data_IF_951728066153
#
_entry.id   IF_951728066153
#
_cell.length_a   1.000
_cell.length_b   1.000
_cell.length_c   1.000
_cell.angle_alpha   90.00
_cell.angle_beta   90.00
_cell.angle_gamma   90.00
#
_symmetry.space_group_name_H-M   'P 1'
#
loop_
_entity.id
_entity.type
_entity.pdbx_description
1 polymer ?
#
# COMPACT_ATOMS: atom_id res chain seq x y z
N UNK A 1 11.71 -9.74 -1.62
CA UNK A 1 11.12 -10.35 -0.33
C UNK A 1 12.59 -11.43 -0.29
N UNK A 2 13.04 -11.08 1.29
CA UNK A 2 14.27 -11.56 1.42
C UNK A 2 14.39 -13.38 1.76
N UNK A 3 14.83 -14.13 1.37
CA UNK A 3 15.24 -15.25 1.58
C UNK A 3 15.48 -15.36 3.15
N UNK A 4 14.98 -16.27 4.13
CA UNK A 4 15.77 -16.33 5.64
C UNK A 4 17.22 -16.85 4.91
N UNK A 5 17.93 -17.04 6.29
CA UNK A 5 19.36 -17.26 6.15
C UNK A 5 19.07 -18.80 5.75
N UNK A 6 18.16 -19.72 6.19
CA UNK A 6 18.12 -21.11 6.11
C UNK A 6 17.48 -20.74 4.59
N UNK A 7 17.04 -20.46 3.98
CA UNK A 7 16.50 -20.73 2.72
C UNK A 7 17.95 -20.23 1.83
N UNK A 8 19.01 -19.03 2.10
CA UNK A 8 19.89 -18.44 1.59
C UNK A 8 21.27 -20.20 1.80
N UNK A 9 20.86 -20.60 3.16
CA UNK A 9 22.00 -21.62 3.44
C UNK A 9 21.45 -22.73 2.35
N UNK A 10 20.14 -23.29 2.21
CA UNK A 10 19.37 -24.02 1.07
C UNK A 10 19.58 -24.24 -0.62
N UNK A 11 19.58 -22.90 -0.84
CA UNK A 11 20.00 -21.70 -2.26
C UNK A 11 21.69 -22.04 -2.61
N UNK A 12 22.38 -21.78 -1.45
CA UNK A 12 23.62 -22.08 -1.46
C UNK A 12 24.71 -23.89 -1.69
N UNK A 13 23.65 -24.34 -0.83
CA UNK A 13 24.17 -25.88 -0.55
C UNK A 13 23.56 -26.73 -2.05
N UNK A 14 22.42 -25.95 -2.57
CA UNK A 14 22.07 -26.38 -4.17
C UNK A 14 23.36 -25.81 -4.83
N UNK A 15 23.91 -25.09 -4.66
CA UNK A 15 24.49 -24.61 -5.79
C UNK A 15 25.83 -25.08 -5.60
N UNK A 16 26.18 -25.54 -4.26
CA UNK A 16 27.37 -26.33 -3.89
C UNK A 16 27.47 -27.56 -4.35
N UNK A 17 26.58 -28.50 -4.45
CA UNK A 17 26.14 -29.63 -5.05
C UNK A 17 26.38 -29.54 -6.85
N UNK A 18 26.00 -28.46 -7.33
CA UNK A 18 25.86 -28.38 -8.52
C UNK A 18 27.36 -27.57 -8.87
N UNK A 19 28.38 -27.24 -8.20
CA UNK A 19 29.40 -26.68 -8.64
C UNK A 19 30.39 -27.54 -7.94
N UNK A 20 30.40 -29.09 -8.14
CA UNK A 20 31.47 -29.22 -6.93
C UNK A 20 32.76 -29.95 -7.94
N UNK A 21 32.25 -29.74 -8.85
CA UNK A 21 33.63 -29.87 -10.51
C UNK A 21 34.47 -28.68 -10.66
N UNK A 22 35.36 -28.12 -9.61
CA UNK A 22 36.41 -27.07 -9.75
C UNK A 22 37.00 -26.69 -8.22
N UNK A 23 38.09 -26.23 -8.53
CA UNK A 23 39.40 -26.47 -6.99
C UNK A 23 39.07 -24.85 -6.44
N UNK A 24 39.24 -24.26 -5.61
CA UNK A 24 39.38 -23.62 -4.54
C UNK A 24 37.86 -22.62 -4.18
N UNK A 25 37.10 -23.15 -3.20
CA UNK A 25 36.04 -22.56 -2.53
C UNK A 25 36.95 -22.36 -1.14
N UNK A 26 37.15 -20.51 -1.03
CA UNK A 26 38.39 -20.51 0.41
C UNK A 26 37.45 -20.29 1.44
N UNK A 27 37.95 -20.99 2.70
CA UNK A 27 37.08 -21.45 4.00
C UNK A 27 36.31 -19.86 4.27
N UNK A 28 36.25 -18.56 3.68
CA UNK A 28 35.39 -17.36 4.01
C UNK A 28 34.20 -17.95 3.19
N UNK A 29 33.65 -18.08 2.12
CA UNK A 29 32.61 -18.62 2.17
C UNK A 29 32.06 -19.54 2.98
N UNK A 30 32.63 -20.67 3.50
CA UNK A 30 32.14 -21.75 3.72
C UNK A 30 31.49 -21.06 5.63
N UNK A 31 32.13 -20.22 6.14
CA UNK A 31 31.70 -19.22 7.36
C UNK A 31 30.61 -18.96 7.09
N UNK A 32 30.39 -17.92 5.66
CA UNK A 32 29.10 -17.28 5.43
C UNK A 32 27.80 -18.16 5.28
N UNK A 33 27.86 -19.43 5.00
CA UNK A 33 26.88 -20.74 5.25
C UNK A 33 26.33 -20.62 6.89
N UNK A 34 26.47 -20.00 7.49
CA UNK A 34 26.65 -20.45 9.06
C UNK A 34 26.41 -19.50 10.27
N UNK A 35 26.00 -18.24 9.22
CA UNK A 35 25.26 -17.45 9.94
C UNK A 35 24.56 -17.68 11.88
N UNK A 36 25.30 -17.66 12.57
CA UNK A 36 24.14 -17.86 13.89
C UNK A 36 22.97 -16.77 14.18
N UNK A 37 21.94 -17.08 14.04
CA UNK A 37 20.67 -16.56 14.99
C UNK A 37 21.00 -15.53 15.86
N UNK A 38 21.03 -14.07 15.69
CA UNK A 38 21.81 -13.14 16.25
C UNK A 38 20.47 -12.81 17.56
N UNK A 39 19.07 -13.19 17.14
CA UNK A 39 17.78 -13.13 17.51
C UNK A 39 17.08 -14.49 17.64
N UNK A 40 16.28 -14.44 18.57
CA UNK A 40 15.10 -15.09 18.54
C UNK A 40 14.14 -15.55 17.48
N UNK A 41 14.32 -16.03 16.38
CA UNK A 41 13.63 -16.05 15.14
C UNK A 41 11.69 -16.32 15.54
N UNK A 42 11.75 -17.11 16.34
CA UNK A 42 10.37 -17.25 17.17
C UNK A 42 9.62 -16.05 17.94
N UNK A 43 10.14 -14.95 18.24
CA UNK A 43 9.88 -13.75 18.97
C UNK A 43 9.38 -12.85 17.98
N UNK A 44 10.43 -12.84 17.09
CA UNK A 44 10.38 -12.25 15.57
C UNK A 44 8.89 -12.78 14.76
N UNK A 45 8.97 -13.83 14.65
CA UNK A 45 7.31 -14.46 13.70
C UNK A 45 6.12 -14.12 14.39
N UNK A 46 6.12 -14.44 16.10
CA UNK A 46 5.06 -14.80 16.92
C UNK A 46 4.60 -12.73 16.83
N UNK A 47 6.10 -11.75 16.92
CA UNK A 47 4.86 -10.26 16.86
C UNK A 47 4.90 -10.12 15.47
N UNK A 48 5.30 -10.48 14.46
CA UNK A 48 4.50 -10.39 13.07
C UNK A 48 3.06 -10.51 13.01
N UNK A 49 3.40 -12.14 13.34
CA UNK A 49 1.45 -12.72 13.26
C UNK A 49 0.44 -11.73 14.25
N UNK A 50 1.36 -11.17 15.75
CA UNK A 50 0.24 -10.39 16.47
C UNK A 50 -0.08 -9.37 15.50
N UNK A 51 0.93 -8.59 15.01
CA UNK A 51 0.54 -7.77 14.16
C UNK A 51 0.04 -7.51 12.87
N UNK A 52 -0.01 -8.56 12.10
CA UNK A 52 -0.87 -9.03 10.76
C UNK A 52 -2.20 -9.64 11.42
N UNK A 53 -2.30 -10.00 12.52
CA UNK A 53 -4.03 -10.25 13.26
C UNK A 53 -4.16 -8.73 13.67
N UNK A 54 -3.61 -7.94 13.87
CA UNK A 54 -4.13 -6.59 14.03
C UNK A 54 -4.46 -5.93 12.91
N UNK A 55 -3.97 -5.97 11.42
CA UNK A 55 -3.93 -5.09 10.58
C UNK A 55 -5.02 -5.94 9.98
N UNK A 56 -5.57 -6.79 10.28
CA UNK A 56 -6.68 -7.76 9.71
C UNK A 56 -8.10 -7.31 9.65
N UNK A 57 -7.88 -7.65 11.26
CA UNK A 57 -9.09 -7.01 11.96
C UNK A 57 -9.56 -5.55 11.57
N UNK A 58 -8.42 -4.36 11.61
CA UNK A 58 -8.80 -3.10 11.31
C UNK A 58 -8.92 -3.02 10.00
N UNK A 59 -8.16 -3.59 9.39
CA UNK A 59 -8.21 -3.45 8.00
C UNK A 59 -9.36 -3.62 7.23
N UNK A 60 -9.67 -5.13 7.39
CA UNK A 60 -10.82 -5.81 7.12
C UNK A 60 -12.32 -4.76 7.37
N UNK A 61 -12.43 -4.65 9.11
CA UNK A 61 -13.75 -3.69 9.16
C UNK A 61 -13.60 -2.34 8.52
N UNK A 62 -12.60 -1.83 8.39
CA UNK A 62 -12.34 0.12 8.01
C UNK A 62 -12.46 0.17 6.44
N UNK A 63 -11.54 -1.04 5.78
CA UNK A 63 -12.09 -0.69 4.24
C UNK A 63 -13.71 -1.60 3.96
N UNK A 64 -14.09 -2.45 4.45
CA UNK A 64 -15.39 -3.01 4.29
C UNK A 64 -16.80 -1.34 4.19
N UNK A 65 -16.18 -0.79 5.31
CA UNK A 65 -17.18 0.04 5.48
C UNK A 65 -16.68 1.08 4.70
N UNK A 66 -15.52 1.80 4.57
CA UNK A 66 -15.36 2.70 3.38
C UNK A 66 -16.47 1.94 1.87
N UNK A 67 -16.12 0.74 1.46
CA UNK A 67 -16.50 0.35 0.63
C UNK A 67 -18.09 0.33 0.49
N UNK A 68 -19.06 0.20 1.67
CA UNK A 68 -20.14 0.15 1.75
C UNK A 68 -20.47 1.24 1.60
N UNK A 69 -20.35 2.58 2.35
CA UNK A 69 -20.48 3.80 2.29
C UNK A 69 -20.26 4.14 0.72
N UNK A 70 -19.51 4.12 0.42
CA UNK A 70 -19.04 4.18 -1.20
C UNK A 70 -20.46 4.05 -2.45
N UNK A 71 -20.86 2.58 -1.87
CA UNK A 71 -21.74 2.55 -2.81
C UNK A 71 -23.50 2.50 -2.53
N UNK A 72 -23.53 3.15 -1.50
CA UNK A 72 -24.80 3.63 -0.77
C UNK A 72 -24.65 5.41 -1.24
N UNK A 73 -23.65 6.07 -1.29
CA UNK A 73 -23.92 7.46 -1.37
C UNK A 73 -24.45 7.31 -2.72
N UNK A 74 -25.49 8.78 -2.69
CA UNK A 74 -26.10 9.09 -4.09
C UNK A 74 -25.45 10.48 -4.44
N UNK A 75 -24.53 11.03 -3.27
CA UNK A 75 -24.06 11.99 -3.74
C UNK A 75 -22.36 11.98 -4.00
N UNK A 76 -21.81 11.65 -5.23
CA UNK A 76 -21.11 11.62 -5.52
C UNK A 76 -20.34 12.98 -6.23
N UNK A 77 -19.96 13.87 -4.98
CA UNK A 77 -19.91 15.26 -4.80
C UNK A 77 -18.02 15.53 -5.01
N UNK A 78 -17.11 14.69 -4.90
CA UNK A 78 -16.05 14.46 -4.68
C UNK A 78 -15.49 13.72 -6.04
N UNK A 79 -14.82 14.18 -6.82
CA UNK A 79 -14.14 13.48 -7.66
C UNK A 79 -13.03 12.98 -7.79
N UNK A 80 -12.31 12.96 -5.87
CA UNK A 80 -11.26 11.57 -5.74
C UNK A 80 -11.70 10.66 -5.00
N UNK A 81 -13.10 10.26 -5.00
CA UNK A 81 -13.86 9.34 -4.29
C UNK A 81 -13.65 7.86 -5.08
N UNK A 82 -13.89 8.26 -6.41
CA UNK A 82 -13.64 6.74 -7.25
C UNK A 82 -12.02 6.15 -7.04
N UNK A 83 -10.94 6.89 -6.48
CA UNK A 83 -9.67 6.86 -6.60
C UNK A 83 -9.61 5.87 -5.30
N UNK A 84 -10.60 6.62 -4.51
CA UNK A 84 -10.19 6.15 -2.84
C UNK A 84 -11.18 4.78 -2.97
N UNK A 85 -12.04 4.40 -3.23
CA UNK A 85 -12.70 3.47 -3.59
C UNK A 85 -11.88 2.58 -3.96
N UNK A 86 -11.00 2.40 -5.11
CA UNK A 86 -10.05 1.40 -5.71
C UNK A 86 -8.88 1.30 -4.87
N UNK A 87 -8.79 2.01 -3.92
CA UNK A 87 -7.29 1.61 -2.61
C UNK A 87 -8.09 1.28 -1.77
N UNK A 88 -9.46 1.17 -1.54
CA UNK A 88 -10.17 0.56 -0.18
C UNK A 88 -10.24 -0.97 -0.51
N UNK A 89 -10.86 -1.34 -1.94
CA UNK A 89 -10.75 -2.48 -2.42
C UNK A 89 -9.08 -3.21 -2.49
N UNK A 90 -7.96 -2.56 -3.18
CA UNK A 90 -7.14 -3.30 -3.10
C UNK A 90 -6.51 -3.21 -1.59
N UNK A 91 -6.74 -2.64 -0.37
CA UNK A 91 -6.53 -2.83 1.13
C UNK A 91 -7.09 -4.05 1.01
N UNK A 92 -8.76 -4.19 0.77
CA UNK A 92 -9.33 -5.06 1.00
C UNK A 92 -8.67 -6.52 0.64
N UNK A 93 -8.07 -6.59 -0.14
CA UNK A 93 -7.56 -7.78 -1.47
C UNK A 93 -6.64 -8.32 -0.51
N UNK A 94 -5.60 -7.35 -0.33
CA UNK A 94 -4.08 -7.80 0.71
C UNK A 94 -4.36 -8.21 2.39
N UNK A 95 -5.30 -7.36 2.76
CA UNK A 95 -5.79 -7.96 4.49
C UNK A 95 -6.55 -9.17 4.29
N UNK A 96 -7.33 -9.50 3.50
CA UNK A 96 -8.11 -10.91 3.21
C UNK A 96 -6.88 -12.20 2.85
N UNK A 97 -5.73 -11.70 2.47
CA UNK A 97 -4.69 -12.93 2.81
C UNK A 97 -4.27 -13.30 3.85
N UNK A 98 -3.85 -11.52 4.49
CA UNK A 98 -3.00 -11.98 5.90
C UNK A 98 -3.33 -13.30 6.96
N UNK A 99 -4.67 -13.62 6.95
CA UNK A 99 -4.63 -15.31 7.57
C UNK A 99 -3.52 -16.54 6.88
N UNK A 100 -3.40 -16.24 6.30
CA UNK A 100 -2.73 -17.44 5.58
C UNK A 100 -0.89 -17.04 5.61
N UNK A 101 -0.95 -15.31 5.54
CA UNK A 101 0.42 -14.84 5.91
C UNK A 101 0.83 -15.97 7.66
N UNK A 102 -0.39 -15.59 8.49
CA UNK A 102 -0.34 -15.86 9.75
C UNK A 102 0.20 -17.56 10.26
N UNK A 103 -1.05 -18.13 9.50
CA UNK A 103 -0.67 -19.45 9.11
C UNK A 103 0.45 -20.40 9.40
N UNK A 104 1.41 -19.59 7.75
CA UNK A 104 2.85 -20.01 7.71
C UNK A 104 3.89 -18.98 8.66
N UNK A 105 3.88 -18.22 9.50
CA UNK A 105 4.38 -17.40 10.35
C UNK A 105 4.59 -18.37 11.74
N UNK A 106 3.06 -18.81 12.39
CA UNK A 106 2.98 -19.20 13.29
C UNK A 106 3.77 -21.09 12.95
N UNK A 107 3.48 -21.33 11.78
CA UNK A 107 4.35 -22.41 10.98
C UNK A 107 5.56 -22.54 11.15
N UNK A 108 6.18 -21.70 11.45
CA UNK A 108 7.56 -21.69 11.09
C UNK A 108 7.91 -21.55 9.78
N UNK A 109 6.91 -20.87 8.86
CA UNK A 109 7.20 -20.75 7.61
C UNK A 109 6.78 -21.94 6.61
N UNK A 110 6.47 -22.51 7.45
CA UNK A 110 5.71 -24.39 6.76
C UNK A 110 4.37 -23.39 6.05
N UNK A 111 4.68 -23.75 5.02
CA UNK A 111 3.50 -23.56 3.85
C UNK A 111 2.70 -24.40 2.88
N UNK A 112 1.47 -25.06 3.72
CA UNK A 112 0.90 -26.09 3.53
C UNK A 112 -0.46 -25.63 1.92
N UNK A 113 -0.44 -24.63 1.54
CA UNK A 113 -1.30 -24.13 0.89
C UNK A 113 -1.52 -24.21 -0.34
N UNK A 114 -0.11 -24.82 -0.75
CA UNK A 114 0.26 -25.24 -2.72
C UNK A 114 0.98 -23.88 -3.29
N UNK A 115 1.31 -24.19 -4.13
CA UNK A 115 2.19 -23.21 -5.17
C UNK A 115 1.00 -21.82 -5.70
N UNK A 116 -0.37 -22.48 -6.02
CA UNK A 116 -1.26 -21.79 -6.45
C UNK A 116 -1.49 -20.67 -5.28
N UNK A 117 -1.80 -20.85 -4.37
CA UNK A 117 -2.08 -19.76 -3.11
C UNK A 117 -0.57 -19.06 -2.61
N UNK A 118 0.11 -19.82 -3.11
CA UNK A 118 1.83 -18.83 -2.43
C UNK A 118 1.77 -17.68 -4.02
N UNK A 119 1.85 -17.99 -5.29
CA UNK A 119 1.56 -16.98 -6.05
C UNK A 119 0.81 -15.96 -5.86
N UNK A 120 -1.04 -16.56 -5.50
CA UNK A 120 -2.20 -15.28 -5.36
C UNK A 120 -1.71 -14.55 -4.30
N UNK A 121 -1.16 -14.84 -3.16
CA UNK A 121 -0.86 -14.07 -1.70
C UNK A 121 -0.14 -12.98 -2.22
N UNK A 122 1.23 -13.34 -2.99
CA UNK A 122 2.49 -12.61 -3.33
C UNK A 122 1.80 -11.58 -4.19
N UNK A 123 1.18 -11.95 -5.28
CA UNK A 123 0.36 -11.11 -6.20
C UNK A 123 -0.36 -9.98 -5.95
N UNK A 124 -1.29 -10.85 -4.90
CA UNK A 124 -1.83 -9.17 -4.20
C UNK A 124 -1.34 -8.47 -3.49
N UNK A 125 -0.11 -9.22 -2.59
CA UNK A 125 0.67 -7.48 -1.90
C UNK A 125 1.62 -6.89 -3.21
N UNK A 126 2.11 -7.34 -3.65
CA UNK A 126 2.57 -6.43 -5.05
C UNK A 126 1.58 -5.38 -5.35
N UNK A 127 0.77 -6.28 -5.93
CA UNK A 127 -0.43 -5.06 -6.58
C UNK A 127 -1.15 -4.43 -5.70
N UNK A 128 -1.04 -4.68 -4.36
CA UNK A 128 -1.62 -3.47 -3.30
C UNK A 128 -0.28 -2.45 -3.41
N UNK A 129 1.03 -2.47 -3.59
CA UNK A 129 1.89 -1.76 -3.86
C UNK A 129 1.69 -1.15 -4.82
N UNK A 130 1.96 -1.69 -5.99
CA UNK A 130 2.07 -0.75 -7.13
C UNK A 130 0.53 0.21 -7.37
N UNK A 131 -0.81 -0.64 -7.19
CA UNK A 131 -1.69 -0.22 -7.41
C UNK A 131 -2.10 0.88 -6.47
N UNK A 132 -1.51 1.31 -4.70
CA UNK A 132 -1.76 2.32 -4.10
C UNK A 132 -0.86 3.28 -4.55
N UNK A 133 0.41 3.51 -5.06
CA UNK A 133 1.45 4.10 -5.50
C UNK A 133 0.74 5.40 -6.66
N UNK A 134 0.15 4.01 -7.90
CA UNK A 134 -0.40 4.45 -8.92
C UNK A 134 -1.42 5.29 -8.43
N UNK A 135 -2.60 4.71 -8.16
CA UNK A 135 -3.93 5.62 -7.61
C UNK A 135 -3.49 6.91 -6.95
N UNK A 136 -2.35 6.88 -6.25
CA UNK A 136 -1.93 8.29 -5.36
C UNK A 136 -1.70 9.00 -6.87
N UNK A 137 -0.77 8.89 -7.23
CA UNK A 137 -0.29 9.23 -8.39
C UNK A 137 -1.36 9.94 -9.14
N UNK A 138 -2.78 9.44 -9.74
CA UNK A 138 -3.59 9.92 -10.86
C UNK A 138 -4.05 10.68 -10.19
N UNK A 139 -4.36 10.32 -8.30
CA UNK A 139 -5.21 11.38 -7.42
C UNK A 139 -4.80 12.84 -7.99
N UNK A 140 -3.33 12.49 -7.65
CA UNK A 140 -2.79 13.60 -7.37
C UNK A 140 -2.64 15.18 -9.21
N UNK A 141 -1.92 14.04 -10.12
CA UNK A 141 -2.43 15.02 -11.35
C UNK A 141 -3.88 15.16 -11.39
N UNK A 142 -4.81 14.17 -11.38
CA UNK A 142 -6.54 15.00 -11.95
C UNK A 142 -6.53 15.94 -10.67
N UNK A 143 -5.74 16.16 -9.60
CA UNK A 143 -6.69 17.49 -8.90
C UNK A 143 -6.01 18.51 -9.62
N UNK A 144 -4.74 18.38 -9.78
CA UNK A 144 -3.67 19.17 -10.41
C UNK A 144 -4.53 19.97 -11.78
N UNK A 145 -5.05 19.06 -12.98
CA UNK A 145 -5.93 18.96 -13.73
C UNK A 145 -7.19 19.96 -13.72
N UNK A 146 -8.02 19.21 -12.93
CA UNK A 146 -9.15 20.03 -12.41
C UNK A 146 -8.66 21.34 -11.80
N UNK A 147 -8.04 21.33 -11.18
CA UNK A 147 -7.95 22.88 -10.62
C UNK A 147 -7.32 23.96 -12.08
N UNK A 148 -6.35 23.53 -12.31
CA UNK A 148 -5.23 24.46 -13.29
C UNK A 148 -5.75 24.82 -14.74
N UNK A 149 -6.19 23.54 -15.36
CA UNK A 149 -6.73 23.39 -16.74
C UNK A 149 -8.15 23.33 -17.20
N UNK A 150 -8.99 22.97 -16.44
CA UNK A 150 -10.45 22.72 -17.14
C UNK A 150 -11.54 23.72 -16.18
N UNK A 151 -11.25 23.89 -14.87
CA UNK A 151 -12.13 24.75 -14.13
C UNK A 151 -13.29 24.10 -13.81
N UNK A 152 -14.57 24.74 -13.78
CA UNK A 152 -16.04 24.27 -12.97
C UNK A 152 -16.76 24.17 -14.74
N UNK A 153 -16.20 24.00 -15.50
CA UNK A 153 -16.97 24.33 -17.15
C UNK A 153 -17.10 22.83 -17.71
N UNK A 154 -16.24 21.76 -17.49
CA UNK A 154 -15.98 20.88 -18.20
C UNK A 154 -17.35 19.34 -17.99
N UNK A 155 -17.47 19.52 -19.84
CA UNK A 155 -18.72 17.92 -19.50
C UNK A 155 -18.77 16.92 -18.10
N UNK A 156 -19.23 16.68 -17.13
CA UNK A 156 -19.08 15.97 -15.93
C UNK A 156 -19.15 14.74 -16.54
N UNK A 157 -19.74 13.75 -17.36
CA UNK A 157 -19.96 13.00 -17.72
C UNK A 157 -18.64 12.74 -18.41
N UNK A 158 -17.88 13.20 -19.47
CA UNK A 158 -16.84 13.02 -19.88
C UNK A 158 -15.62 13.05 -19.02
N UNK A 159 -15.61 13.85 -17.60
CA UNK A 159 -14.74 13.24 -16.92
C UNK A 159 -14.89 12.00 -16.04
N UNK A 160 -16.23 11.51 -16.04
CA UNK A 160 -16.49 10.82 -14.93
C UNK A 160 -15.56 9.34 -15.92
N UNK A 161 -16.07 9.05 -17.17
CA UNK A 161 -15.19 8.17 -18.04
C UNK A 161 -14.35 8.03 -18.22
N UNK A 162 -13.50 8.91 -18.05
CA UNK A 162 -11.64 9.32 -18.31
C UNK A 162 -11.64 8.92 -16.46
N UNK A 163 -11.74 9.49 -15.73
CA UNK A 163 -11.36 8.25 -14.30
C UNK A 163 -11.58 6.65 -14.24
N UNK A 164 -12.69 6.51 -14.75
CA UNK A 164 -13.08 4.95 -14.77
C UNK A 164 -11.90 4.26 -16.00
N UNK A 165 -11.62 4.81 -16.90
CA UNK A 165 -10.72 4.44 -17.59
C UNK A 165 -9.15 4.33 -17.29
N UNK A 166 -9.11 5.18 -16.57
CA UNK A 166 -7.54 5.38 -15.74
C UNK A 166 -7.71 4.50 -14.15
N UNK A 167 -8.90 4.05 -13.94
CA UNK A 167 -8.58 2.95 -12.99
C UNK A 167 -8.54 1.53 -13.46
N UNK A 168 -8.83 1.74 -14.56
CA UNK A 168 -8.78 0.04 -14.89
C UNK A 168 -7.15 -0.08 -15.40
N UNK A 169 -6.51 0.97 -16.23
CA UNK A 169 -5.34 0.74 -16.82
C UNK A 169 -4.13 1.16 -15.42
N UNK A 170 -4.50 1.45 -14.07
CA UNK A 170 -3.90 1.36 -13.00
C UNK A 170 -3.77 0.10 -12.70
N UNK A 171 -4.96 -0.51 -12.61
CA UNK A 171 -5.09 -2.28 -12.37
C UNK A 171 -4.28 -2.83 -12.86
N UNK A 172 -4.50 -3.12 -14.50
CA UNK A 172 -3.54 -3.34 -15.60
C UNK A 172 -2.35 -3.28 -15.33
N UNK A 173 -1.31 -2.07 -14.97
CA UNK A 173 -0.49 -1.71 -14.76
C UNK A 173 -0.07 -2.49 -13.35
N UNK A 174 -0.27 -2.21 -12.13
CA UNK A 174 -0.09 -2.82 -11.47
C UNK A 174 0.05 -4.18 -10.91
N UNK A 175 -0.66 -4.95 -12.23
CA UNK A 175 -0.68 -6.43 -12.17
C UNK A 175 0.01 -7.12 -13.07
N UNK A 176 0.44 -5.79 -14.64
CA UNK A 176 1.74 -6.03 -15.04
C UNK A 176 3.11 -5.76 -14.51
N UNK A 177 3.51 -4.79 -13.38
CA UNK A 177 4.20 -4.66 -12.34
C UNK A 177 4.76 -5.59 -11.31
N UNK A 178 3.78 -6.67 -11.41
CA UNK A 178 3.66 -7.79 -9.98
C UNK A 178 3.77 -8.93 -10.25
N UNK A 179 3.74 -9.48 -12.08
CA UNK A 179 3.85 -10.63 -12.64
C UNK A 179 5.33 -10.85 -12.63
N UNK A 180 6.33 -10.30 -12.73
CA UNK A 180 8.21 -10.49 -12.70
C UNK A 180 8.21 -11.20 -10.93
N UNK A 181 7.77 -11.15 -10.19
CA UNK A 181 7.90 -11.26 -8.45
C UNK A 181 7.41 -12.54 -8.64
N UNK A 182 6.11 -12.75 -9.13
CA UNK A 182 5.28 -13.70 -8.93
C UNK A 182 5.56 -15.21 -9.74
N UNK A 183 6.17 -14.96 -11.12
CA UNK A 183 6.30 -15.83 -11.65
C UNK A 183 7.39 -17.02 -11.36
N UNK A 184 8.35 -16.75 -10.44
CA UNK A 184 9.20 -17.45 -10.05
C UNK A 184 8.69 -18.06 -8.47
N UNK A 185 7.82 -17.73 -8.36
CA UNK A 185 7.10 -18.74 -6.92
C UNK A 185 6.87 -19.33 -7.01
N UNK A 186 7.68 -20.92 -5.53
CA UNK A 186 7.30 -21.72 -5.86
C UNK A 186 6.67 -22.65 -4.45
N UNK A 187 6.28 -23.47 -4.64
CA UNK A 187 5.88 -24.51 -3.08
C UNK A 187 6.70 -25.79 -3.22
N UNK A 188 8.00 -25.02 -2.81
CA UNK A 188 9.53 -26.08 -2.62
C UNK A 188 9.29 -26.93 -1.27
N UNK A 189 9.34 -28.23 -1.41
CA UNK A 189 10.25 -29.00 -0.37
C UNK A 189 11.20 -28.64 0.20
N UNK A 190 11.99 -28.70 1.53
CA UNK A 190 12.97 -28.31 2.00
C UNK A 190 13.48 -29.46 2.35
N UNK A 191 14.78 -29.65 1.62
CA UNK A 191 15.88 -30.85 2.01
C UNK A 191 16.13 -31.22 2.90
N UNK A 192 16.27 -30.31 4.09
CA UNK A 192 16.64 -30.72 5.73
C UNK A 192 15.40 -30.80 6.58
N UNK A 193 14.28 -30.50 6.18
CA UNK A 193 12.78 -30.58 6.89
C UNK A 193 11.62 -31.11 6.46
N UNK A 194 10.89 -31.87 6.33
CA UNK A 194 9.69 -31.95 5.71
C UNK A 194 8.45 -31.10 5.62
N UNK A 195 9.09 -29.17 5.54
CA UNK A 195 8.51 -28.58 5.62
C UNK A 195 8.30 -27.89 3.86
N UNK A 196 7.44 -27.49 3.28
CA UNK A 196 7.36 -26.77 2.08
C UNK A 196 7.23 -25.14 2.32
N UNK A 197 8.13 -24.89 1.31
CA UNK A 197 8.38 -23.42 1.95
C UNK A 197 7.59 -22.42 0.32
N UNK A 198 7.31 -21.49 1.05
CA UNK A 198 6.98 -20.63 -0.64
C UNK A 198 8.03 -19.36 -0.61
N UNK A 199 8.91 -19.59 -1.91
CA UNK A 199 9.64 -19.52 -1.79
C UNK A 199 9.86 -18.70 -3.43
N UNK A 200 10.98 -17.99 -3.83
CA UNK A 200 11.64 -17.78 -5.71
C UNK A 200 12.07 -18.52 -5.64
N UNK A 201 12.33 -19.25 -7.21
CA UNK A 201 13.07 -20.08 -7.70
C UNK A 201 13.35 -19.36 -9.23
N UNK A 202 14.52 -19.20 -8.64
CA UNK A 202 15.54 -18.59 -9.97
C UNK A 202 15.61 -19.28 -11.07
N UNK A 203 16.31 -18.70 -12.61
CA UNK A 203 17.11 -19.90 -13.57
C UNK A 203 18.52 -20.12 -12.94
N UNK A 204 18.96 -21.41 -13.12
CA UNK A 204 20.33 -21.61 -12.03
C UNK A 204 21.48 -20.90 -13.29
N UNK A 205 21.54 -20.08 -14.20
CA UNK A 205 22.53 -19.54 -15.36
C UNK A 205 22.66 -18.05 -14.27
N UNK A 206 22.01 -17.49 -13.98
CA UNK A 206 22.24 -16.33 -13.32
C UNK A 206 20.90 -15.81 -12.10
N UNK A 207 20.43 -16.33 -11.52
CA UNK A 207 19.48 -16.44 -10.10
C UNK A 207 19.84 -15.19 -9.42
N UNK A 208 21.31 -14.48 -8.97
CA UNK A 208 21.38 -13.58 -8.33
C UNK A 208 20.86 -12.05 -9.42
N UNK A 209 21.35 -12.18 -10.43
CA UNK A 209 20.75 -11.00 -11.04
C UNK A 209 19.43 -11.04 -11.33
N UNK A 210 18.76 -12.27 -11.40
CA UNK A 210 17.21 -11.68 -11.31
C UNK A 210 16.50 -11.54 -9.97
N UNK A 211 17.28 -12.05 -9.14
CA UNK A 211 16.83 -11.66 -7.72
C UNK A 211 17.01 -9.97 -7.86
N UNK A 212 18.03 -9.42 -8.31
CA UNK A 212 18.62 -7.77 -8.30
C UNK A 212 17.59 -6.93 -9.05
N UNK A 213 17.39 -7.62 -10.39
CA UNK A 213 16.30 -6.99 -11.49
C UNK A 213 14.70 -7.19 -10.61
N UNK A 214 13.95 -7.88 -9.83
CA UNK A 214 12.98 -7.90 -9.69
C UNK A 214 13.07 -6.65 -8.32
N UNK A 215 14.01 -6.95 -7.56
CA UNK A 215 13.91 -5.85 -5.89
C UNK A 215 14.12 -4.36 -6.61
N UNK A 216 15.00 -4.10 -7.85
CA UNK A 216 15.27 -2.63 -8.39
C UNK A 216 14.19 -2.50 -9.09
N UNK A 217 13.05 -3.47 -9.54
CA UNK A 217 11.85 -2.84 -10.51
C UNK A 217 10.65 -2.46 -8.84
N UNK A 218 10.77 -3.01 -8.06
CA UNK A 218 9.98 -2.80 -7.42
C UNK A 218 10.63 -1.13 -6.25
N UNK A 219 11.71 -1.00 -5.74
CA UNK A 219 12.23 0.33 -6.03
C UNK A 219 12.13 0.99 -6.85
N UNK A 220 12.16 0.88 -8.11
CA UNK A 220 11.54 1.89 -9.03
C UNK A 220 10.53 2.14 -9.36
N UNK A 221 9.63 1.72 -9.11
CA UNK A 221 8.35 1.21 -9.98
C UNK A 221 7.53 1.70 -8.70
N UNK A 222 7.71 1.22 -7.58
CA UNK A 222 7.06 1.25 -6.39
C UNK A 222 7.55 2.82 -5.63
N UNK A 223 8.58 2.91 -6.00
CA UNK A 223 9.15 4.26 -4.88
C UNK A 223 9.60 5.42 -5.71
N UNK A 224 10.95 5.23 -6.56
CA UNK A 224 12.28 6.36 -7.02
C UNK A 224 11.21 6.85 -8.19
N UNK A 225 9.80 6.43 -8.75
CA UNK A 225 9.47 7.08 -10.26
C UNK A 225 8.67 7.94 -9.38
N UNK A 226 7.09 6.94 -9.02
CA UNK A 226 6.13 7.27 -8.30
C UNK A 226 6.13 8.68 -8.10
N UNK A 227 7.44 8.77 -6.88
CA UNK A 227 7.56 9.67 -5.41
C UNK A 227 7.38 10.86 -6.16
N UNK A 228 8.69 11.37 -6.82
CA UNK A 228 9.16 12.49 -7.38
C UNK A 228 7.70 13.19 -8.61
N UNK A 229 7.21 12.22 -8.79
CA UNK A 229 6.32 12.67 -9.93
C UNK A 229 5.27 13.27 -9.05
N UNK A 230 4.69 12.59 -7.80
CA UNK A 230 3.27 13.01 -7.11
C UNK A 230 4.25 14.40 -6.32
N UNK A 231 5.51 13.80 -5.90
CA UNK A 231 5.79 15.71 -4.96
C UNK A 231 5.62 16.88 -6.47
N UNK A 232 5.73 16.72 -7.50
CA UNK A 232 5.94 17.62 -8.76
C UNK A 232 4.22 18.39 -9.17
N UNK A 233 3.31 17.26 -8.75
CA UNK A 233 1.56 17.40 -9.04
C UNK A 233 1.54 18.48 -7.71
N UNK A 234 2.08 17.83 -6.56
CA UNK A 234 1.67 18.73 -5.53
C UNK A 234 1.88 20.21 -5.28
N UNK A 235 3.19 20.04 -6.02
CA UNK A 235 3.79 21.26 -6.08
C UNK A 235 3.13 21.99 -7.22
N UNK A 236 2.63 21.97 -8.05
CA UNK A 236 2.12 22.31 -9.24
C UNK A 236 0.93 22.66 -8.63
N UNK A 237 -0.39 21.83 -8.16
CA UNK A 237 -1.62 22.51 -7.48
C UNK A 237 -1.69 23.23 -6.33
N UNK A 238 -0.47 23.42 -5.18
CA UNK A 238 -0.21 24.16 -4.09
C UNK A 238 -0.14 25.66 -4.90
N UNK A 239 0.90 25.64 -6.35
CA UNK A 239 1.21 26.88 -6.58
C UNK A 239 -0.29 27.80 -7.69
N UNK A 240 -0.91 26.29 -7.98
CA UNK A 240 -2.33 26.92 -8.40
C UNK A 240 -3.31 27.29 -7.85
N UNK A 241 -3.92 26.79 -6.86
CA UNK A 241 -4.20 27.26 -5.81
C UNK A 241 -3.72 28.47 -5.20
N UNK A 242 -3.10 29.15 -4.58
CA UNK A 242 -1.91 30.22 -4.52
C UNK A 242 -2.24 31.28 -5.51
N UNK A 243 -2.02 30.88 -6.90
CA UNK A 243 -2.29 32.16 -8.01
C UNK A 243 -3.91 32.49 -8.11
N UNK A 244 -4.68 31.45 -7.73
CA UNK A 244 -5.90 31.33 -8.33
C UNK A 244 -7.14 32.02 -7.34
N UNK A 245 -6.91 33.29 -6.45
CA UNK A 245 -7.48 33.98 -5.55
C UNK A 245 -7.99 35.05 -6.21
N UNK A 246 -8.90 35.21 -7.00
CA UNK A 246 -9.78 36.21 -7.96
C UNK A 246 -10.43 36.40 -7.05
N UNK A 247 -10.65 38.20 -6.37
CA UNK A 247 -11.44 38.70 -5.60
C UNK A 247 -12.79 38.54 -6.28
N UNK A 248 -13.74 37.47 -5.89
CA UNK A 248 -15.43 37.24 -6.16
C UNK A 248 -15.49 35.76 -6.23
N UNK A 249 -14.54 35.08 -6.09
CA UNK A 249 -14.26 33.64 -6.38
C UNK A 249 -15.34 32.86 -4.72
N UNK A 250 -16.25 32.23 -4.70
CA UNK A 250 -17.49 31.67 -3.16
C UNK A 250 -16.34 31.09 -2.40
N UNK A 251 -16.68 31.60 -1.59
CA UNK A 251 -15.81 30.99 -0.19
C UNK A 251 -15.82 29.44 -0.27
N UNK A 252 -16.94 28.56 -0.74
CA UNK A 252 -17.53 27.02 -0.78
C UNK A 252 -15.89 26.69 -1.36
N UNK A 253 -16.31 27.08 -2.97
CA UNK A 253 -15.33 26.45 -3.96
C UNK A 253 -13.66 26.67 -3.04
N UNK A 254 -13.13 27.52 -2.61
CA UNK A 254 -12.03 27.45 -1.92
C UNK A 254 -11.53 26.71 -0.94
N UNK A 255 -12.99 26.63 -0.42
CA UNK A 255 -12.81 25.71 0.99
C UNK A 255 -12.80 23.91 0.69
N UNK A 256 -13.44 23.67 -0.40
CA UNK A 256 -13.39 22.60 -1.06
C UNK A 256 -11.92 21.71 -1.97
N UNK A 257 -11.16 23.22 -2.32
CA UNK A 257 -10.11 23.01 -3.10
C UNK A 257 -8.89 22.80 -1.82
N UNK A 258 -9.05 23.36 -0.41
CA UNK A 258 -7.85 23.08 0.76
C UNK A 258 -8.48 22.09 1.34
N UNK A 259 -9.51 21.43 1.22
CA UNK A 259 -9.71 20.18 1.98
C UNK A 259 -9.09 18.66 0.90
N UNK A 260 -9.81 18.85 -0.44
CA UNK A 260 -8.87 17.82 -1.23
C UNK A 260 -7.23 17.92 -1.18
N UNK A 261 -6.66 19.08 -1.13
CA UNK A 261 -5.35 19.15 -0.91
C UNK A 261 -4.66 18.65 0.06
N UNK A 262 -5.77 18.48 1.58
CA UNK A 262 -5.01 18.18 2.92
C UNK A 262 -5.18 16.75 2.77
N UNK A 263 -6.28 15.88 1.67
CA UNK A 263 -6.34 14.96 1.89
C UNK A 263 -5.11 13.96 1.06
N UNK A 264 -5.35 14.31 0.01
CA UNK A 264 -3.99 14.48 -1.20
C UNK A 264 -2.59 14.36 -0.46
N UNK A 265 -2.35 15.36 0.10
CA UNK A 265 -0.96 15.62 1.21
C UNK A 265 -1.07 14.53 2.49
N UNK A 266 -2.13 14.48 3.44
CA UNK A 266 -1.84 13.55 4.19
C UNK A 266 -1.94 11.98 3.49
N UNK A 267 -2.52 11.35 2.30
CA UNK A 267 -2.33 9.82 1.93
C UNK A 267 -0.67 9.63 1.55
N UNK A 268 -0.40 11.06 0.85
CA UNK A 268 1.38 11.08 0.49
C UNK A 268 2.03 10.44 1.62
N UNK A 269 1.74 11.61 3.04
CA UNK A 269 3.37 11.26 4.01
C UNK A 269 2.65 9.93 4.52
N UNK A 270 1.84 9.49 4.49
CA UNK A 270 1.41 7.71 4.89
C UNK A 270 1.73 7.13 4.35
N UNK A 271 1.76 7.09 3.43
CA UNK A 271 2.35 6.08 2.10
C UNK A 271 3.93 6.59 2.47
N UNK A 272 4.43 7.49 2.05
CA UNK A 272 5.74 7.77 2.72
C UNK A 272 6.26 7.33 4.06
N UNK A 273 5.37 7.54 5.34
CA UNK A 273 6.09 7.15 6.31
C UNK A 273 6.16 5.59 6.47
N UNK A 274 4.99 4.84 5.51
CA UNK A 274 4.95 3.29 6.14
C UNK A 274 5.79 2.89 5.12
N UNK A 275 6.14 2.90 3.64
CA UNK A 275 6.73 2.25 2.42
C UNK A 275 8.18 2.56 2.33
N UNK A 276 8.93 4.14 2.28
CA UNK A 276 10.05 4.60 2.56
C UNK A 276 10.76 3.52 3.62
N UNK A 277 10.45 3.04 4.37
CA UNK A 277 11.42 1.79 5.51
C UNK A 277 11.20 1.04 4.74
N UNK A 278 10.30 0.20 3.95
CA UNK A 278 10.84 -1.17 3.36
C UNK A 278 12.13 -1.14 1.91
N UNK A 279 11.40 0.04 1.13
CA UNK A 279 12.20 0.41 -0.07
C UNK A 279 13.56 0.45 0.34
N UNK A 280 13.63 1.60 1.52
CA UNK A 280 15.24 2.15 2.35
C UNK A 280 16.28 0.08 2.61
N UNK A 281 15.43 -0.42 3.44
CA UNK A 281 15.79 -1.70 3.72
C UNK A 281 15.87 -3.09 2.25
N UNK A 282 15.19 -3.12 1.42
CA UNK A 282 15.19 -3.25 0.20
C UNK A 282 16.57 -2.94 -0.47
N UNK A 283 17.26 -1.90 -0.81
CA UNK A 283 18.24 -1.03 -1.33
C UNK A 283 18.91 -1.67 -0.76
N UNK A 284 19.01 -1.64 0.93
CA UNK A 284 20.48 -1.82 1.42
C UNK A 284 20.84 -3.64 0.89
N UNK A 285 19.40 -4.57 1.17
CA UNK A 285 19.51 -5.62 0.40
C UNK A 285 20.04 -5.69 -0.68
N UNK A 286 19.42 -5.26 -1.33
CA UNK A 286 20.64 -4.95 -3.19
C UNK A 286 21.57 -4.70 -3.48
N UNK A 287 22.01 -3.41 -2.50
CA UNK A 287 23.19 -3.15 -2.23
C UNK A 287 24.60 -4.47 -1.83
N UNK A 288 23.94 -5.03 -0.87
CA UNK A 288 24.62 -6.45 -0.58
C UNK A 288 24.72 -7.43 -1.08
N UNK A 289 23.61 -7.44 -2.09
CA UNK A 289 23.73 -8.78 -3.54
C UNK A 289 24.95 -8.21 -4.63
N UNK A 290 25.06 -7.08 -4.74
CA UNK A 290 25.53 -6.45 -5.81
C UNK A 290 27.52 -6.05 -5.10
N UNK A 291 27.59 -7.01 -3.85
CA UNK A 291 28.43 -6.92 -3.47
C UNK A 291 29.32 -5.42 -2.83
N UNK A 292 28.36 -4.04 -3.23
CA UNK A 292 28.96 -2.69 -2.88
C UNK A 292 29.25 -2.68 -1.50
N UNK A 293 28.13 -3.42 -0.35
CA UNK A 293 28.54 -3.91 0.78
C UNK A 293 28.81 -5.30 1.70
N UNK A 294 30.00 -5.01 1.98
CA UNK A 294 31.09 -6.09 2.53
C UNK A 294 29.81 -7.39 3.78
N UNK A 295 29.56 -8.55 3.26
CA UNK A 295 29.00 -9.49 3.64
C UNK A 295 29.41 -9.26 5.09
N UNK A 296 28.47 -10.04 6.11
CA UNK A 296 28.91 -9.93 7.52
C UNK A 296 27.47 -10.98 7.97
N UNK A 297 27.36 -11.29 8.75
CA UNK A 297 26.53 -11.84 9.36
C UNK A 297 25.42 -11.00 10.54
N UNK A 298 25.65 -10.19 10.77
CA UNK A 298 25.61 -8.79 11.12
C UNK A 298 24.33 -8.02 10.54
N UNK A 299 25.02 -7.62 9.44
CA UNK A 299 24.29 -7.07 7.97
C UNK A 299 23.06 -8.31 7.79
N UNK A 300 22.99 -9.51 7.40
CA UNK A 300 22.23 -10.86 7.13
C UNK A 300 21.19 -10.64 8.34
N UNK A 301 21.34 -11.26 9.39
CA UNK A 301 20.35 -10.67 10.41
C UNK A 301 19.91 -9.87 10.70
N UNK A 302 20.10 -8.36 10.45
CA UNK A 302 19.46 -7.22 10.21
C UNK A 302 18.71 -7.45 8.74
N UNK A 303 19.15 -7.54 8.14
CA UNK A 303 18.32 -7.29 6.69
C UNK A 303 16.89 -8.15 7.08
N UNK A 304 17.28 -9.58 7.48
CA UNK A 304 16.17 -10.32 7.54
C UNK A 304 14.96 -10.38 8.47
N UNK A 305 15.70 -9.70 9.78
CA UNK A 305 14.76 -9.27 11.19
C UNK A 305 13.53 -7.95 10.07
N UNK A 306 15.03 -7.07 9.76
CA UNK A 306 14.18 -5.66 9.04
C UNK A 306 13.01 -6.19 7.92
N UNK A 307 13.65 -6.34 6.77
CA UNK A 307 12.17 -6.83 6.01
C UNK A 307 11.16 -7.12 5.97
N UNK A 308 11.25 -8.13 7.30
CA UNK A 308 9.99 -8.78 7.58
C UNK A 308 9.10 -7.78 8.51
N UNK A 309 9.84 -6.93 9.11
CA UNK A 309 8.90 -5.86 10.02
C UNK A 309 8.92 -4.75 9.32
N UNK A 310 9.81 -4.18 8.38
CA UNK A 310 8.97 -3.07 7.00
C UNK A 310 7.89 -3.67 6.57
N UNK A 311 8.00 -4.55 5.69
CA UNK A 311 7.15 -5.20 4.93
C UNK A 311 5.66 -5.59 5.58
N UNK A 312 5.51 -6.07 7.10
CA UNK A 312 4.62 -5.88 8.21
C UNK A 312 4.26 -4.58 8.33
N UNK A 313 4.85 -3.23 9.26
CA UNK A 313 4.63 -1.92 8.90
C UNK A 313 4.63 -1.38 7.43
N UNK A 314 4.91 -1.40 6.18
CA UNK A 314 3.81 -1.28 5.46
C UNK A 314 2.49 -1.06 5.23
N UNK A 315 2.32 -2.56 5.29
CA UNK A 315 0.73 -2.83 5.28
C UNK A 315 -0.55 -1.75 6.58
N UNK A 316 0.64 -1.08 7.14
CA UNK A 316 -0.63 -0.30 8.38
C UNK A 316 -1.22 0.73 7.15
N UNK A 317 -0.62 1.14 6.42
CA UNK A 317 -1.35 2.05 5.54
C UNK A 317 -2.78 1.86 5.17
N UNK A 318 -3.31 0.47 5.43
CA UNK A 318 -4.20 -0.29 5.25
C UNK A 318 -5.55 0.24 6.47
N UNK A 319 -4.56 0.04 7.31
CA UNK A 319 -5.86 0.69 8.53
C UNK A 319 -5.88 2.25 9.13
N UNK A 320 -4.89 2.60 8.56
CA UNK A 320 -4.90 4.33 8.35
C UNK A 320 -5.75 4.78 6.64
N UNK A 321 -5.71 4.58 5.97
CA UNK A 321 -6.21 5.10 4.72
C UNK A 321 -7.95 5.20 5.06
N UNK A 322 -8.33 4.78 5.39
CA UNK A 322 -9.87 4.76 5.87
C UNK A 322 -10.05 5.73 6.96
N UNK A 323 -9.33 5.31 7.97
CA UNK A 323 -9.23 6.77 8.93
C UNK A 323 -9.10 8.25 8.29
N UNK A 324 -8.23 8.78 7.61
CA UNK A 324 -7.60 9.67 6.62
C UNK A 324 -9.41 10.08 5.72
N UNK A 325 -9.89 9.21 5.52
CA UNK A 325 -10.54 9.96 4.33
C UNK A 325 -11.69 10.25 5.37
N UNK A 326 -11.88 9.04 6.63
CA UNK A 326 -13.43 9.51 6.99
C UNK A 326 -13.21 10.56 8.31
N UNK A 327 -11.94 11.26 8.68
CA UNK A 327 -11.64 12.47 9.94
C UNK A 327 -11.65 13.95 8.68
N UNK A 328 -11.29 13.56 7.43
CA UNK A 328 -10.82 14.78 6.85
C UNK A 328 -12.14 15.36 5.66
N UNK A 329 -12.66 14.51 5.45
CA UNK A 329 -14.05 14.39 4.83
C UNK A 329 -14.98 14.62 5.31
N UNK A 330 -15.25 16.03 5.72
CA UNK A 330 -17.05 15.96 6.63
C UNK A 330 -18.72 15.54 6.11
N UNK A 331 -18.34 15.61 4.56
CA UNK A 331 -19.66 14.80 3.76
C UNK A 331 -19.35 13.36 3.92
N UNK A 332 -18.03 13.06 4.74
CA UNK A 332 -18.22 11.56 4.60
C UNK A 332 -19.06 11.24 6.14
N UNK A 333 -18.08 11.94 7.01
CA UNK A 333 -18.81 11.49 8.08
C UNK A 333 -20.27 11.51 8.10
N UNK A 334 -20.96 12.58 7.87
CA UNK A 334 -22.11 12.73 7.44
C UNK A 334 -22.95 11.60 6.74
N UNK A 335 -22.83 11.07 5.94
CA UNK A 335 -22.67 9.81 5.22
C UNK A 335 -22.79 8.58 6.04
N UNK A 336 -22.00 9.03 6.65
CA UNK A 336 -21.42 7.37 7.52
C UNK A 336 -22.37 7.27 8.69
N UNK A 337 -22.10 8.63 9.36
CA UNK A 337 -23.49 8.77 10.38
C UNK A 337 -24.75 8.73 10.00
N UNK A 338 -25.08 9.25 8.73
CA UNK A 338 -26.94 8.53 7.93
C UNK A 338 -26.57 7.37 8.40
N UNK A 339 -25.73 6.52 7.63
CA UNK A 339 -26.05 5.15 7.03
C UNK A 339 -26.06 4.20 8.49
N UNK A 340 -25.12 4.45 9.56
CA UNK A 340 -25.67 4.13 10.55
C UNK A 340 -26.71 4.06 11.55
N UNK A 341 -27.19 5.73 11.46
CA UNK A 341 -28.61 5.97 12.42
C UNK A 341 -30.20 6.12 11.38
N UNK A 342 -29.45 6.02 10.42
CA UNK A 342 -30.81 5.27 9.16
C UNK A 342 -30.86 3.68 9.60
N UNK A 343 -30.09 3.08 9.95
CA UNK A 343 -30.57 1.62 10.16
C UNK A 343 -31.24 1.52 11.78
N UNK A 344 -31.08 2.41 12.85
CA UNK A 344 -31.40 2.00 13.84
C UNK A 344 -32.38 3.11 14.06
N UNK A 345 -32.43 4.65 13.12
CA UNK A 345 -33.39 5.66 13.48
C UNK A 345 -35.27 5.02 12.91
N UNK A 346 -35.22 3.77 11.67
CA UNK A 346 -36.51 4.07 11.21
C UNK A 346 -37.28 3.71 12.37
N UNK A 347 -36.84 3.54 13.57
CA UNK A 347 -38.15 2.96 14.87
C UNK A 347 -38.01 4.37 15.65
N UNK A 348 -36.97 4.65 15.50
CA UNK A 348 -37.02 6.29 16.59
C UNK A 348 -37.28 7.75 16.56
N UNK A 349 -37.50 8.23 15.01
CA UNK A 349 -37.30 9.54 14.71
C UNK A 349 -36.13 10.20 14.27
N UNK A 350 -34.83 9.55 14.79
CA UNK A 350 -33.32 10.68 15.08
C UNK A 350 -33.26 10.68 14.18
N UNK A 351 -33.30 10.19 12.71
CA UNK A 351 -32.94 10.97 11.32
C UNK A 351 -33.80 12.19 11.33
N UNK A 352 -34.60 12.57 11.70
CA UNK A 352 -35.95 13.49 11.09
C UNK A 352 -34.63 14.54 11.76
N UNK A 353 -34.44 14.23 13.40
CA UNK A 353 -33.07 15.10 14.19
C UNK A 353 -31.87 15.86 13.62
N UNK A 354 -31.12 14.78 13.03
CA UNK A 354 -29.95 14.99 12.30
C UNK A 354 -29.69 15.83 10.97
N UNK A 355 -31.25 15.53 10.32
CA UNK A 355 -31.15 16.26 8.89
C UNK A 355 -31.24 17.75 9.51
N UNK A 356 -32.15 17.83 10.79
CA UNK A 356 -32.96 18.94 11.15
C UNK A 356 -31.19 19.99 11.84
N UNK A 357 -30.65 19.15 12.13
CA UNK A 357 -29.30 19.58 12.93
C UNK A 357 -28.27 20.07 11.92
N UNK A 358 -28.32 19.21 10.46
CA UNK A 358 -27.47 19.62 9.50
C UNK A 358 -28.11 21.03 8.40
N UNK A 359 -29.28 21.23 8.41
CA UNK A 359 -30.02 22.21 8.52
C UNK A 359 -29.42 23.47 8.53
N UNK A 360 -29.41 23.14 10.90
CA UNK A 360 -29.35 24.59 11.26
C UNK A 360 -27.63 24.58 10.85
N UNK A 361 -26.75 23.94 11.37
CA UNK A 361 -25.67 24.27 10.91
C UNK A 361 -25.32 25.08 9.44
N UNK A 362 -25.84 24.59 8.58
CA UNK A 362 -25.93 25.47 6.96
C UNK A 362 -26.67 26.57 6.83
N UNK A 363 -27.32 26.81 8.00
CA UNK A 363 -27.93 28.14 8.18
C UNK A 363 -27.21 29.49 8.84
N UNK A 364 -26.55 28.60 10.26
CA UNK A 364 -25.41 29.13 10.96
C UNK A 364 -24.66 29.42 10.46
N UNK A 365 -23.71 28.58 9.49
CA UNK A 365 -23.18 28.93 8.43
C UNK A 365 -22.72 30.10 7.42
N UNK A 366 -23.93 30.41 7.06
CA UNK A 366 -24.43 31.21 5.97
C UNK A 366 -24.79 32.33 6.87
N UNK A 367 -25.44 32.23 8.00
CA UNK A 367 -25.66 33.74 9.01
C UNK A 367 -24.41 34.40 9.56
N UNK A 368 -23.62 33.45 10.06
CA UNK A 368 -22.49 33.90 10.27
C UNK A 368 -21.26 34.54 9.34
N UNK A 369 -21.82 34.14 8.20
CA UNK A 369 -20.80 34.74 7.04
C UNK A 369 -21.28 36.16 6.39
N UNK A 370 -22.73 36.43 6.94
CA UNK A 370 -23.55 37.47 6.42
C UNK A 370 -22.68 38.43 7.12
N UNK A 371 -23.12 38.13 8.87
CA UNK A 371 -22.10 39.09 9.72
C UNK A 371 -20.96 39.70 10.36
N UNK A 372 -20.15 38.94 8.99
CA UNK A 372 -18.57 39.24 9.03
C UNK A 372 -18.75 39.89 7.63
N UNK A 373 -19.77 40.64 7.10
CA UNK A 373 -19.50 41.14 6.04
C UNK A 373 -20.26 42.79 6.44
N UNK A 374 -20.84 43.34 7.19
CA UNK A 374 -21.02 44.97 8.32
C UNK A 374 -20.27 45.11 8.96
#
# INVERSE_FOLDING_TARGET
MSLSVNELTELMEMWAELNFTGDNMSSHHVEALLCPAGFSHAAVLYTLSVLYIFIFLVGLAANSLVVWVNLRSERNRFETHLYILNLAVADLCVVATLPVWVSSLLQRGHWPFGEAVCKITHLVFSVNLFGSIFFLTCMSADRYMSVALFGDGGNSRRKKVVRRVICILVWLLALAASVPDTYFLQAVKSTHSDATLCRPVYPTDNPREWMVGIQLSFIVLGFAIPFPVIAVFYLLLAGAIGNANPPGSSTNSNQERRISRKIILTYIVVFLVCWLPYHGVLLVDTLSLLNVLPFSCRLENFLYVSLHLTQCFSLIHCCINPVIYNFINRNYRYDLMKAFIFKYSTKTGLAKLIDASHVSETEYSAVAAVENNV
#
